data_IF_782506055295
#
_entry.id   IF_782506055295
#
_cell.length_a   1.000
_cell.length_b   1.000
_cell.length_c   1.000
_cell.angle_alpha   90.00
_cell.angle_beta   90.00
_cell.angle_gamma   90.00
#
_symmetry.space_group_name_H-M   'P 1'
#
loop_
_entity.id
_entity.type
_entity.pdbx_description
1 polymer ?
#
# COMPACT_ATOMS: atom_id res chain seq x y z
N UNK A 1 -7.28 -10.62 -22.71
CA UNK A 1 -7.09 -10.67 -21.58
C UNK A 1 -5.91 -11.42 -20.85
N UNK A 2 -5.47 -12.31 -21.68
CA UNK A 2 -4.07 -13.42 -21.07
C UNK A 2 -3.02 -12.20 -21.65
N UNK A 3 -3.23 -11.82 -23.02
CA UNK A 3 -1.91 -11.29 -23.45
C UNK A 3 -1.85 -9.78 -22.07
N UNK A 4 -2.55 -9.26 -22.12
CA UNK A 4 -2.22 -7.99 -21.17
C UNK A 4 -1.44 -8.58 -19.48
N UNK A 5 -1.46 -10.12 -19.33
CA UNK A 5 -0.23 -10.47 -18.19
C UNK A 5 0.74 -10.62 -18.31
N UNK A 6 0.96 -11.26 -19.40
CA UNK A 6 2.18 -11.39 -20.48
C UNK A 6 2.89 -9.97 -20.64
N UNK A 7 2.59 -9.50 -21.11
CA UNK A 7 3.23 -7.84 -21.29
C UNK A 7 3.39 -7.36 -20.08
N UNK A 8 2.65 -7.36 -19.34
CA UNK A 8 3.12 -6.61 -17.62
C UNK A 8 4.13 -7.58 -17.10
N UNK A 9 3.98 -8.96 -17.44
CA UNK A 9 5.15 -9.45 -17.05
C UNK A 9 6.81 -9.61 -17.42
N UNK A 10 6.48 -9.04 -18.46
CA UNK A 10 7.45 -8.68 -19.64
C UNK A 10 8.10 -7.56 -19.32
N UNK A 11 7.22 -6.01 -19.05
CA UNK A 11 7.51 -4.79 -18.24
C UNK A 11 8.69 -4.66 -17.28
N UNK A 12 7.64 -5.88 -16.32
CA UNK A 12 8.37 -5.90 -14.90
C UNK A 12 9.45 -6.28 -15.28
N UNK A 13 9.73 -7.08 -15.84
CA UNK A 13 11.21 -8.10 -15.70
C UNK A 13 12.18 -7.25 -16.16
N UNK A 14 12.20 -6.62 -17.81
CA UNK A 14 12.43 -5.64 -18.25
C UNK A 14 12.99 -4.41 -17.45
N UNK A 15 11.77 -3.49 -16.61
CA UNK A 15 12.06 -2.78 -15.72
C UNK A 15 13.40 -3.22 -14.87
N UNK A 16 13.13 -4.27 -13.90
CA UNK A 16 14.24 -5.18 -13.12
C UNK A 16 15.35 -5.23 -13.83
N UNK A 17 15.63 -5.28 -14.69
CA UNK A 17 16.97 -5.74 -15.62
C UNK A 17 17.24 -4.15 -15.68
N UNK A 18 16.55 -2.91 -16.68
CA UNK A 18 17.30 -1.53 -16.33
C UNK A 18 17.51 -1.20 -15.07
N UNK A 19 16.70 -1.53 -13.85
CA UNK A 19 17.03 -0.93 -12.75
C UNK A 19 18.61 -1.79 -12.16
N UNK A 20 18.38 -2.73 -12.56
CA UNK A 20 19.95 -3.69 -12.13
C UNK A 20 21.28 -3.06 -12.54
N UNK A 21 21.18 -2.97 -14.29
CA UNK A 21 22.15 -2.25 -14.91
C UNK A 21 22.23 -0.73 -14.58
N UNK A 22 21.27 0.12 -13.80
CA UNK A 22 21.83 1.73 -13.19
C UNK A 22 22.30 1.47 -11.82
N UNK A 23 21.72 0.37 -11.26
CA UNK A 23 22.51 0.11 -9.74
C UNK A 23 24.12 -0.33 -10.15
N UNK A 24 24.38 -1.26 -10.85
CA UNK A 24 25.53 -2.02 -11.22
C UNK A 24 27.16 -0.97 -11.78
N UNK A 25 26.09 -0.18 -12.78
CA UNK A 25 26.76 0.90 -13.03
C UNK A 25 27.76 1.91 -12.54
N UNK A 26 26.86 2.19 -11.16
CA UNK A 26 26.91 3.49 -10.49
C UNK A 26 26.39 4.49 -10.89
N UNK A 27 25.68 4.65 -11.99
CA UNK A 27 24.67 5.73 -12.48
C UNK A 27 23.69 5.78 -11.19
N UNK A 28 23.38 5.05 -10.72
CA UNK A 28 22.17 5.19 -9.64
C UNK A 28 22.76 6.36 -8.66
N UNK A 29 24.36 6.40 -8.59
CA UNK A 29 24.86 7.32 -6.95
C UNK A 29 25.41 8.31 -7.80
N UNK A 30 25.35 8.89 -9.32
CA UNK A 30 25.27 9.92 -9.53
C UNK A 30 24.49 10.51 -9.53
N UNK A 31 23.14 9.89 -10.71
CA UNK A 31 21.85 10.20 -10.45
C UNK A 31 21.27 11.05 -9.31
N UNK A 32 21.37 10.41 -8.17
CA UNK A 32 21.25 10.25 -6.56
C UNK A 32 22.04 11.52 -5.84
N UNK A 33 22.98 11.54 -6.64
CA UNK A 33 24.00 12.81 -5.95
C UNK A 33 23.20 14.20 -6.50
N UNK A 34 22.90 14.09 -8.05
CA UNK A 34 22.14 15.54 -8.89
C UNK A 34 20.87 15.52 -8.60
N UNK A 35 20.06 14.17 -8.13
CA UNK A 35 18.39 14.63 -8.07
C UNK A 35 18.21 14.77 -6.43
N UNK A 36 18.68 14.19 -6.07
CA UNK A 36 18.26 14.03 -4.26
C UNK A 36 18.85 14.79 -4.01
N UNK A 37 17.50 15.84 -3.91
CA UNK A 37 17.76 16.97 -3.15
C UNK A 37 17.84 17.21 -1.16
N UNK A 38 18.58 18.12 -1.17
CA UNK A 38 17.87 18.52 0.74
C UNK A 38 16.90 18.43 0.92
N UNK A 39 16.06 18.15 2.19
CA UNK A 39 15.12 18.29 2.25
C UNK A 39 14.18 17.30 3.25
N UNK A 40 13.16 17.76 3.55
CA UNK A 40 11.83 16.64 4.38
C UNK A 40 11.13 15.52 3.86
N UNK A 41 11.42 14.68 3.62
CA UNK A 41 10.73 13.40 3.51
C UNK A 41 9.56 12.68 4.54
N UNK A 42 8.64 12.44 3.48
CA UNK A 42 7.27 11.74 4.55
C UNK A 42 7.06 10.57 3.20
N UNK A 43 7.77 9.84 4.01
CA UNK A 43 7.24 7.91 3.37
C UNK A 43 5.96 7.25 4.32
N UNK A 44 4.82 7.50 3.85
CA UNK A 44 3.92 6.62 4.58
C UNK A 44 3.74 5.06 4.30
N UNK A 45 3.12 3.93 5.08
CA UNK A 45 3.40 2.75 4.94
C UNK A 45 1.26 2.60 5.42
N UNK A 46 1.17 0.96 5.30
CA UNK A 46 -0.47 1.33 5.70
C UNK A 46 0.09 -0.25 6.58
N UNK A 47 0.71 -1.66 6.04
CA UNK A 47 0.82 -2.63 6.55
C UNK A 47 2.02 -3.48 6.18
N UNK A 48 2.52 -4.37 6.81
CA UNK A 48 3.35 -5.17 6.91
C UNK A 48 3.22 -6.67 7.14
N UNK A 49 3.82 -7.78 6.06
CA UNK A 49 3.61 -8.97 5.89
C UNK A 49 5.02 -9.71 5.93
N UNK A 50 4.78 -11.17 6.06
CA UNK A 50 5.98 -12.11 5.68
C UNK A 50 5.29 -12.86 4.34
N UNK A 51 6.07 -13.04 3.17
CA UNK A 51 4.74 -13.26 2.14
C UNK A 51 4.99 -14.45 1.64
N UNK A 52 6.97 -15.11 2.30
CA UNK A 52 6.29 -16.20 2.26
C UNK A 52 5.28 -16.89 3.23
N UNK A 53 5.36 -16.73 4.46
CA UNK A 53 4.15 -17.40 5.30
C UNK A 53 3.15 -17.35 4.60
N UNK A 54 2.75 -15.74 4.46
CA UNK A 54 0.83 -16.01 3.65
C UNK A 54 1.04 -16.87 2.63
N UNK A 55 1.95 -16.62 1.89
CA UNK A 55 1.90 -17.71 0.59
C UNK A 55 1.54 -19.58 0.78
N UNK A 56 2.19 -19.62 2.40
CA UNK A 56 2.37 -21.29 2.42
C UNK A 56 0.99 -21.07 3.58
N UNK A 57 0.17 -20.44 3.97
CA UNK A 57 -1.04 -20.25 4.57
C UNK A 57 -2.12 -20.22 3.76
N UNK A 58 -2.12 -20.12 2.48
CA UNK A 58 -2.56 -19.85 1.36
C UNK A 58 -3.58 -18.26 1.99
N UNK A 59 -2.75 -17.37 2.44
CA UNK A 59 -3.75 -16.19 2.87
C UNK A 59 -3.35 -15.03 1.71
N UNK A 60 -4.21 -14.68 1.66
CA UNK A 60 -4.25 -12.98 0.58
C UNK A 60 -3.29 -11.46 1.20
N UNK A 61 -2.63 -11.09 0.61
CA UNK A 61 -1.69 -10.15 0.54
C UNK A 61 -2.13 -9.01 0.29
N UNK A 62 -2.72 -7.73 0.76
CA UNK A 62 -3.12 -6.31 0.21
C UNK A 62 -2.27 -5.90 -0.49
N UNK A 63 -2.51 -4.98 -1.30
CA UNK A 63 -1.29 -4.39 -2.50
C UNK A 63 -0.25 -3.20 -1.76
N UNK A 64 -1.20 -2.50 -0.68
CA UNK A 64 -0.42 -1.80 0.41
C UNK A 64 0.25 -2.85 1.08
N UNK A 65 0.59 -4.16 1.69
CA UNK A 65 1.18 -4.41 2.36
C UNK A 65 2.72 -4.66 1.79
N UNK A 66 3.85 -4.17 2.63
CA UNK A 66 5.21 -4.43 2.14
C UNK A 66 5.91 -5.82 2.95
N UNK A 67 6.34 -6.53 2.06
CA UNK A 67 7.30 -7.88 2.85
C UNK A 67 8.31 -7.49 3.86
N UNK A 68 8.13 -8.00 4.93
CA UNK A 68 9.37 -7.45 6.35
C UNK A 68 10.47 -7.51 5.86
N UNK A 69 10.92 -8.36 5.29
CA UNK A 69 12.45 -8.44 4.72
C UNK A 69 12.93 -7.52 3.82
N UNK A 70 11.55 -6.74 2.69
CA UNK A 70 12.04 -5.43 2.06
C UNK A 70 12.13 -4.31 2.97
N UNK A 71 11.22 -4.22 3.85
CA UNK A 71 10.97 -3.04 4.81
C UNK A 71 11.80 -2.87 5.21
N UNK A 72 13.13 -3.95 6.17
CA UNK A 72 14.10 -4.12 6.44
C UNK A 72 15.01 -3.43 5.62
N UNK A 73 15.55 -3.98 4.58
CA UNK A 73 16.48 -3.32 3.34
C UNK A 73 16.21 -1.59 3.30
N UNK A 74 14.70 -1.28 3.32
CA UNK A 74 14.69 0.25 3.42
C UNK A 74 14.37 0.76 4.62
N UNK A 75 14.76 0.01 5.54
CA UNK A 75 15.20 0.79 7.20
C UNK A 75 16.91 1.43 6.69
N UNK A 76 17.38 0.25 6.96
CA UNK A 76 18.78 0.11 6.39
C UNK A 76 19.60 1.48 5.75
N UNK A 77 18.78 1.32 4.17
CA UNK A 77 18.81 2.38 3.06
C UNK A 77 18.27 3.83 3.46
N UNK A 78 17.86 4.26 4.46
CA UNK A 78 17.33 5.34 5.03
C UNK A 78 18.09 5.25 6.17
N UNK A 79 18.59 4.84 7.47
CA UNK A 79 19.39 5.04 7.95
C UNK A 79 20.90 5.33 7.52
N UNK A 80 21.11 5.16 6.27
CA UNK A 80 22.47 5.56 5.44
C UNK A 80 22.52 6.57 4.98
N UNK A 81 21.13 7.14 4.36
CA UNK A 81 21.01 8.31 4.12
C UNK A 81 20.28 9.32 4.60
N UNK A 82 19.59 9.41 5.48
CA UNK A 82 18.91 10.08 5.88
C UNK A 82 18.71 10.80 7.40
N UNK A 83 18.63 11.05 7.55
CA UNK A 83 18.41 11.59 9.13
C UNK A 83 16.92 11.45 9.50
N UNK A 84 16.89 10.17 9.90
CA UNK A 84 15.01 9.94 10.48
C UNK A 84 14.68 10.32 11.31
N UNK A 85 13.35 11.40 11.45
CA UNK A 85 13.09 11.74 12.63
C UNK A 85 11.81 11.55 13.21
N UNK A 86 11.28 11.75 14.17
CA UNK A 86 10.08 11.99 14.76
C UNK A 86 9.05 13.28 13.94
N UNK A 87 7.92 13.30 14.17
CA UNK A 87 6.81 14.59 13.15
C UNK A 87 7.31 15.49 13.69
N UNK A 88 7.62 15.53 15.39
CA UNK A 88 7.09 17.06 16.14
C UNK A 88 8.69 17.38 15.76
N UNK A 89 9.98 16.63 15.42
CA UNK A 89 11.09 17.35 14.94
C UNK A 89 10.92 17.58 13.77
N UNK A 90 10.44 17.29 13.16
CA UNK A 90 10.21 17.55 11.36
C UNK A 90 8.87 18.84 11.50
N UNK A 91 8.19 19.04 12.59
CA UNK A 91 7.02 20.21 12.64
C UNK A 91 8.46 21.45 13.80
N UNK A 92 9.25 20.89 14.05
CA UNK A 92 10.17 22.30 14.51
C UNK A 92 11.15 22.83 13.80
N UNK A 93 11.43 21.92 12.77
CA UNK A 93 12.44 22.29 11.77
C UNK A 93 11.66 23.02 10.73
N UNK A 94 10.29 22.73 10.37
CA UNK A 94 9.69 23.63 9.89
C UNK A 94 9.43 24.88 10.33
N UNK A 95 9.24 24.98 11.49
CA UNK A 95 8.39 26.21 12.62
C UNK A 95 10.18 27.34 12.35
N UNK A 96 11.32 26.57 12.59
CA UNK A 96 13.14 26.96 12.56
C UNK A 96 12.59 28.40 11.49
N UNK A 97 12.25 27.89 10.11
CA UNK A 97 12.50 28.61 8.64
C UNK A 97 13.99 28.95 8.57
N UNK A 98 14.79 28.18 8.88
CA UNK A 98 16.07 27.58 8.75
C UNK A 98 16.43 26.59 7.27
N UNK A 99 17.26 27.29 6.23
CA UNK A 99 17.15 25.77 5.53
C UNK A 99 17.68 24.54 5.92
N UNK A 100 16.88 23.51 4.99
CA UNK A 100 17.08 22.00 5.74
C UNK A 100 19.02 21.74 4.55
N UNK A 101 19.47 21.54 5.47
CA UNK A 101 21.06 20.73 5.50
C UNK A 101 21.22 19.58 5.32
N UNK A 102 20.40 18.70 5.11
CA UNK A 102 20.58 17.33 4.81
C UNK A 102 19.07 16.94 4.73
N UNK A 103 19.09 15.19 4.24
CA UNK A 103 17.73 15.02 4.13
C UNK A 103 17.11 14.25 5.50
N UNK A 104 16.10 15.08 5.70
CA UNK A 104 15.41 14.48 6.92
C UNK A 104 13.92 13.29 6.34
N UNK A 105 13.85 12.35 6.92
CA UNK A 105 12.69 11.10 6.71
C UNK A 105 12.08 11.32 7.91
N UNK A 106 10.76 11.51 7.87
CA UNK A 106 9.69 11.15 8.52
C UNK A 106 9.01 9.44 7.87
N UNK A 107 8.80 8.92 8.61
CA UNK A 107 7.88 7.80 8.49
C UNK A 107 6.64 7.58 9.44
N UNK A 108 5.62 7.38 8.39
CA UNK A 108 4.09 7.24 8.95
C UNK A 108 3.28 6.06 7.99
N UNK A 109 2.73 5.37 9.33
CA UNK A 109 2.15 4.24 8.94
C UNK A 109 0.39 4.61 9.51
N UNK A 110 -0.39 4.53 8.36
CA UNK A 110 -2.16 4.20 8.05
C UNK A 110 -2.67 3.14 8.51
N UNK A 111 -4.00 3.61 8.83
CA UNK A 111 -4.89 2.57 9.03
C UNK A 111 -4.68 1.64 10.61
N UNK A 112 -3.27 1.57 11.41
CA UNK A 112 -3.35 1.16 12.49
C UNK A 112 -3.31 -0.75 12.57
N UNK A 113 -3.15 -1.19 10.93
CA UNK A 113 -3.54 -3.03 11.70
C UNK A 113 -2.40 -3.21 12.67
N UNK A 114 -3.11 -4.12 13.42
CA UNK A 114 -1.94 -5.32 14.24
C UNK A 114 -0.76 -5.72 13.22
N UNK A 115 -0.55 -5.79 12.21
CA UNK A 115 1.20 -5.94 11.70
C UNK A 115 2.00 -4.99 12.19
N UNK A 116 1.26 -4.11 12.20
CA UNK A 116 2.14 -2.52 12.78
C UNK A 116 3.28 -3.65 13.38
N UNK A 117 2.32 -3.91 14.41
CA UNK A 117 2.89 -4.48 15.60
C UNK A 117 3.75 -5.90 15.71
N UNK A 118 2.74 -6.78 14.52
CA UNK A 118 3.70 -8.03 14.51
C UNK A 118 4.85 -8.19 13.70
N UNK A 119 5.53 -7.39 12.92
CA UNK A 119 6.23 -7.11 11.56
C UNK A 119 6.96 -6.24 12.20
N UNK A 120 6.36 -4.78 12.49
CA UNK A 120 7.11 -4.08 12.52
C UNK A 120 8.02 -3.48 13.54
N UNK A 121 7.55 -3.83 14.82
CA UNK A 121 7.92 -3.33 15.80
C UNK A 121 9.43 -4.02 16.42
N UNK A 122 9.79 -4.96 16.08
CA UNK A 122 10.93 -5.45 16.30
C UNK A 122 12.06 -5.03 15.42
N UNK A 123 11.46 -4.28 13.97
CA UNK A 123 12.52 -3.26 13.37
C UNK A 123 12.24 -1.97 13.56
N UNK A 124 11.39 -1.21 14.33
CA UNK A 124 11.66 0.02 14.72
C UNK A 124 12.25 0.35 15.91
N UNK A 125 12.29 -0.92 17.04
CA UNK A 125 13.72 -0.79 17.94
C UNK A 125 14.60 -0.95 17.15
N UNK A 126 14.81 -2.12 16.53
CA UNK A 126 16.43 -2.49 15.93
C UNK A 126 16.92 -1.19 15.34
N UNK A 127 16.78 -0.54 14.70
CA UNK A 127 16.66 0.87 13.72
C UNK A 127 16.84 1.91 14.88
N UNK A 128 16.33 1.94 15.93
CA UNK A 128 16.10 3.26 16.93
C UNK A 128 15.13 4.48 15.87
N UNK A 129 13.86 3.91 15.29
CA UNK A 129 13.22 4.62 14.40
C UNK A 129 11.34 4.26 14.92
N UNK A 130 11.09 5.75 15.34
CA UNK A 130 9.54 5.89 15.87
C UNK A 130 8.55 6.76 15.06
N UNK A 131 8.02 5.52 14.00
CA UNK A 131 6.89 5.80 12.97
C UNK A 131 5.72 6.77 13.94
N UNK A 132 5.46 7.64 13.23
CA UNK A 132 3.84 8.21 13.45
C UNK A 132 2.74 7.06 13.09
N UNK A 133 1.93 6.87 14.02
CA UNK A 133 0.80 5.83 13.12
C UNK A 133 -0.17 6.92 13.04
N UNK A 134 -1.02 6.79 12.11
CA UNK A 134 -2.77 7.05 12.00
C UNK A 134 -3.70 6.21 12.22
N UNK A 135 -4.17 5.95 13.18
CA UNK A 135 -5.45 4.95 13.59
C UNK A 135 -6.59 5.31 13.34
N UNK A 136 -7.49 4.01 12.39
CA UNK A 136 -8.47 4.17 12.41
C UNK A 136 -9.48 4.20 13.80
N UNK A 137 -9.32 4.98 14.58
CA UNK A 137 -9.69 4.70 15.93
C UNK A 137 -11.13 4.07 15.93
N UNK A 138 -12.08 4.52 15.52
CA UNK A 138 -13.54 3.58 15.52
C UNK A 138 -13.24 2.06 15.01
N UNK A 139 -12.29 1.83 13.47
CA UNK A 139 -12.72 0.64 13.59
C UNK A 139 -11.47 -0.30 14.35
N UNK A 140 -10.99 0.54 15.08
CA UNK A 140 -9.54 -0.30 16.17
C UNK A 140 -10.56 -0.48 17.48
N UNK A 141 -11.07 0.51 17.71
CA UNK A 141 -12.12 0.29 19.19
C UNK A 141 -13.10 -0.96 18.77
N UNK A 142 -14.02 -1.09 17.82
CA UNK A 142 -15.33 -1.64 17.11
C UNK A 142 -14.03 -3.19 16.71
N UNK A 143 -13.10 -3.49 16.27
CA UNK A 143 -12.69 -4.38 16.23
C UNK A 143 -13.36 -5.01 14.43
N UNK A 144 -13.33 -3.88 14.29
CA UNK A 144 -14.01 -4.12 12.33
C UNK A 144 -13.10 -3.94 11.86
N UNK A 145 -13.28 -4.63 10.18
CA UNK A 145 -12.51 -4.21 9.14
C UNK A 145 -12.47 -2.99 8.47
N UNK A 146 -11.69 -2.75 7.77
CA UNK A 146 -12.07 -1.33 6.96
C UNK A 146 -12.51 -2.01 5.57
N UNK A 147 -13.49 -1.02 5.24
CA UNK A 147 -14.54 -1.62 4.11
C UNK A 147 -13.61 -1.81 2.66
N UNK A 148 -12.56 -1.21 2.54
CA UNK A 148 -12.04 -1.67 1.41
C UNK A 148 -11.46 -3.07 1.81
N UNK A 149 -10.54 -3.41 3.06
CA UNK A 149 -10.26 -4.59 2.93
C UNK A 149 -11.46 -5.92 3.04
N UNK A 150 -12.85 -5.18 3.90
CA UNK A 150 -14.13 -6.03 3.70
C UNK A 150 -14.51 -6.47 2.36
N UNK A 151 -14.18 -5.52 1.51
CA UNK A 151 -15.04 -6.10 -0.52
C UNK A 151 -13.91 -6.51 -1.13
N UNK A 152 -12.18 -6.52 -0.25
CA UNK A 152 -11.33 -7.22 -0.96
C UNK A 152 -11.32 -8.55 -0.47
N UNK A 153 -11.84 -8.70 0.24
CA UNK A 153 -11.80 -10.36 1.19
C UNK A 153 -13.26 -10.35 0.84
N UNK A 154 -14.22 -10.24 0.91
CA UNK A 154 -15.69 -11.03 -0.24
C UNK A 154 -15.71 -11.33 -1.66
N UNK A 155 -14.50 -10.42 -2.37
CA UNK A 155 -14.16 -11.02 -3.80
C UNK A 155 -13.04 -11.63 -4.11
N UNK A 156 -11.99 -11.77 -3.47
CA UNK A 156 -11.11 -12.88 -3.61
C UNK A 156 -11.69 -14.59 -3.05
N UNK A 157 -12.49 -14.01 -1.85
CA UNK A 157 -12.82 -15.30 -1.03
C UNK A 157 -14.37 -16.12 -2.06
N UNK A 158 -14.98 -15.28 -2.71
CA UNK A 158 -15.82 -15.97 -3.79
C UNK A 158 -15.43 -17.10 -5.05
N UNK A 159 -16.43 -17.44 -5.05
CA UNK A 159 -16.58 -18.87 -6.15
C UNK A 159 -17.19 -18.64 -6.52
N UNK A 160 -18.01 -17.34 -7.60
CA UNK A 160 -18.62 -16.78 -8.80
C UNK A 160 -17.33 -16.50 -9.46
N UNK A 161 -17.72 -16.99 -10.99
CA UNK A 161 -17.13 -16.88 -12.13
C UNK A 161 -17.12 -15.37 -12.52
N UNK A 162 -18.13 -14.74 -12.19
CA UNK A 162 -18.55 -13.49 -13.00
C UNK A 162 -19.98 -12.77 -12.18
N UNK A 163 -19.64 -11.71 -11.96
CA UNK A 163 -20.46 -10.40 -11.29
C UNK A 163 -21.12 -9.33 -12.33
N UNK A 164 -22.77 -9.35 -12.31
CA UNK A 164 -22.99 -8.61 -13.29
C UNK A 164 -23.99 -7.23 -12.23
N UNK A 165 -23.58 -6.23 -12.62
CA UNK A 165 -23.72 -5.01 -11.77
C UNK A 165 -24.82 -4.00 -12.71
N UNK A 166 -25.81 -3.72 -12.08
CA UNK A 166 -26.50 -2.67 -13.17
C UNK A 166 -26.07 -1.44 -12.46
N UNK A 167 -26.04 -0.73 -13.26
CA UNK A 167 -25.59 0.84 -12.62
C UNK A 167 -26.51 2.11 -13.31
N UNK A 168 -27.46 2.78 -12.98
CA UNK A 168 -27.93 3.72 -13.77
C UNK A 168 -28.51 3.02 -15.49
N UNK A 169 -29.38 1.89 -15.05
CA UNK A 169 -29.47 1.48 -16.24
C UNK A 169 -28.76 0.93 -17.35
N UNK A 170 -27.55 0.81 -16.96
CA UNK A 170 -26.26 0.11 -17.73
C UNK A 170 -25.76 -0.87 -17.31
N UNK A 171 -25.67 -2.49 -17.67
CA UNK A 171 -25.79 -3.77 -17.43
C UNK A 171 -23.82 -3.59 -17.48
N UNK A 172 -23.05 -4.04 -16.48
CA UNK A 172 -22.06 -4.46 -16.70
C UNK A 172 -21.88 -5.69 -15.97
N UNK A 173 -21.14 -6.31 -16.23
CA UNK A 173 -20.34 -7.82 -16.15
C UNK A 173 -19.10 -8.16 -16.17
N UNK A 174 -18.54 -8.41 -14.92
CA UNK A 174 -17.43 -8.66 -14.42
C UNK A 174 -16.89 -10.05 -14.43
N UNK A 175 -15.34 -10.56 -14.84
CA UNK A 175 -15.15 -12.13 -14.67
C UNK A 175 -14.73 -11.34 -13.27
N UNK A 176 -14.55 -12.38 -12.06
CA UNK A 176 -13.52 -13.52 -11.07
C UNK A 176 -12.45 -14.12 -10.73
N UNK A 177 -12.57 -14.77 -12.54
CA UNK A 177 -11.60 -15.56 -12.68
C UNK A 177 -10.40 -15.96 -12.25
N UNK A 178 -9.88 -14.63 -12.45
CA UNK A 178 -8.28 -14.09 -12.58
C UNK A 178 -7.66 -12.83 -11.39
N UNK A 179 -6.70 -12.55 -10.86
CA UNK A 179 -5.97 -12.07 -10.08
C UNK A 179 -6.74 -10.90 -10.86
N UNK A 180 -6.07 -10.43 -11.56
CA UNK A 180 -6.21 -9.19 -12.15
C UNK A 180 -7.73 -8.73 -12.54
N UNK A 181 -8.60 -9.51 -12.68
CA UNK A 181 -9.90 -9.20 -13.31
C UNK A 181 -10.66 -8.91 -11.66
N UNK A 182 -9.86 -9.70 -10.76
CA UNK A 182 -10.58 -8.83 -9.20
C UNK A 182 -9.85 -8.17 -9.22
N UNK A 183 -8.85 -7.22 -9.42
CA UNK A 183 -8.33 -6.17 -9.36
C UNK A 183 -9.07 -4.90 -9.87
N UNK A 184 -9.64 -5.37 -11.14
CA UNK A 184 -10.08 -4.24 -12.64
C UNK A 184 -11.68 -3.99 -11.50
N UNK A 185 -12.24 -5.45 -11.01
CA UNK A 185 -13.78 -5.13 -10.63
C UNK A 185 -13.27 -4.49 -8.98
N UNK A 186 -12.41 -4.86 -8.11
CA UNK A 186 -12.20 -3.98 -7.04
C UNK A 186 -12.05 -2.52 -7.06
N UNK A 187 -10.96 -1.93 -8.15
CA UNK A 187 -11.21 -0.36 -8.62
C UNK A 187 -11.96 -0.22 -8.86
N UNK A 188 -13.26 -0.65 -9.91
CA UNK A 188 -14.49 0.32 -10.39
C UNK A 188 -15.12 0.39 -9.19
N UNK A 189 -15.26 -1.00 -8.11
CA UNK A 189 -16.66 -0.62 -7.07
C UNK A 189 -15.79 -0.01 -6.00
N UNK A 190 -14.56 0.58 -5.96
CA UNK A 190 -13.76 1.54 -4.53
C UNK A 190 -14.50 3.12 -5.20
N UNK A 191 -13.82 3.23 -6.67
CA UNK A 191 -14.56 4.55 -7.42
C UNK A 191 -15.98 4.91 -7.40
N UNK A 192 -16.41 3.48 -7.91
CA UNK A 192 -18.07 4.14 -7.62
C UNK A 192 -18.94 3.95 -6.04
N UNK A 193 -18.44 3.67 -5.37
CA UNK A 193 -18.93 3.95 -4.10
C UNK A 193 -18.22 5.09 -3.61
N UNK A 194 -16.53 5.51 -3.94
CA UNK A 194 -16.40 7.10 -3.40
C UNK A 194 -17.05 7.84 -3.90
N UNK A 195 -17.72 7.41 -4.90
CA UNK A 195 -18.54 8.77 -5.69
C UNK A 195 -19.60 9.13 -5.05
N UNK A 196 -19.91 7.87 -4.58
CA UNK A 196 -21.73 7.08 -4.14
C UNK A 196 -21.77 8.03 -2.62
N UNK A 197 -20.96 7.55 -1.98
CA UNK A 197 -20.46 8.00 -0.66
C UNK A 197 -20.22 9.19 -0.13
N UNK A 198 -20.46 10.47 -1.75
CA UNK A 198 -20.01 11.83 -1.16
C UNK A 198 -21.65 12.39 -1.29
N UNK A 199 -22.48 11.37 -1.58
CA UNK A 199 -23.89 11.83 -2.07
C UNK A 199 -25.22 11.29 -0.88
N UNK A 200 -24.85 9.56 -0.05
CA UNK A 200 -25.82 9.07 0.38
C UNK A 200 -25.10 7.48 1.53
N UNK A 201 -25.44 7.29 2.28
CA UNK A 201 -24.60 6.24 2.79
C UNK A 201 -25.09 4.66 3.17
N UNK A 202 -24.25 3.95 3.07
CA UNK A 202 -24.32 1.91 3.48
C UNK A 202 -25.47 1.57 2.76
N UNK A 203 -26.00 2.13 2.05
CA UNK A 203 -27.13 1.17 0.94
C UNK A 203 -26.53 0.36 -0.16
N UNK A 204 -25.22 1.18 -0.56
CA UNK A 204 -24.72 0.37 -1.55
C UNK A 204 -23.79 -0.53 -1.72
N UNK A 205 -23.14 -0.31 0.00
CA UNK A 205 -22.32 -1.67 0.16
C UNK A 205 -22.94 -2.59 0.05
N UNK A 206 -24.61 -2.82 0.63
CA UNK A 206 -25.63 -4.29 0.98
C UNK A 206 -25.86 -4.96 -0.81
N UNK A 207 -25.84 -3.49 -1.35
CA UNK A 207 -26.35 -4.02 -3.35
C UNK A 207 -25.23 -5.06 -3.45
N UNK A 208 -23.96 -4.45 -3.61
CA UNK A 208 -22.79 -5.03 -3.78
C UNK A 208 -22.33 -6.66 -3.37
N UNK A 209 -22.63 -6.26 -2.39
CA UNK A 209 -22.48 -7.30 -0.95
C UNK A 209 -23.36 -8.84 -1.49
N UNK A 210 -24.68 -8.38 -1.45
CA UNK A 210 -25.67 -9.45 -2.28
C UNK A 210 -24.94 -9.70 -3.46
N UNK A 211 -24.97 -9.22 -4.15
CA UNK A 211 -24.37 -9.61 -5.90
C UNK A 211 -22.96 -10.52 -5.46
N UNK A 212 -22.32 -10.93 -4.55
CA UNK A 212 -21.14 -11.19 -4.05
C UNK A 212 -21.26 -12.89 -3.29
N UNK A 213 -22.27 -12.61 -2.45
CA UNK A 213 -22.15 -13.71 -1.99
C UNK A 213 -23.16 -14.36 -2.59
#
# INVERSE_FOLDING_TARGET
MVETDIKEKIKRSVNKFICFMIYCTGIYFILKKLFLKKGLYIFFYHSFVDTEKCKKDGRLISLSSVDRKAFESQLKYFKTDYTVITLDEAYELMKSNKPLDRRYLVLTIDDGYKDNFIYGYELFKKYQIYPNIYLTANNVDKSTYLWPDLLRNIVYNSQKAHVDIDIYDIHYSFSLKGKYSKIIFLDYIKENIKNTMKKKNIEYLNIYTRSLM
#
